data_IF_156639354083
#
_entry.id   IF_156639354083
#
_cell.length_a   1.000
_cell.length_b   1.000
_cell.length_c   1.000
_cell.angle_alpha   90.00
_cell.angle_beta   90.00
_cell.angle_gamma   90.00
#
_symmetry.space_group_name_H-M   'P 1'
#
loop_
_entity.id
_entity.type
_entity.pdbx_description
1 polymer ?
#
# COMPACT_ATOMS: atom_id res chain seq x y z
N UNK A 1 -6.19 20.49 29.62
CA UNK A 1 -6.41 20.49 28.28
C UNK A 1 -4.74 20.36 27.63
N UNK A 2 -4.51 19.18 27.05
CA UNK A 2 -3.42 19.17 26.03
C UNK A 2 -2.93 20.28 25.14
N UNK A 3 -2.12 21.03 24.90
CA UNK A 3 -1.51 22.16 24.75
C UNK A 3 -0.57 21.52 22.91
N UNK A 4 -0.82 20.43 22.79
CA UNK A 4 -0.42 19.21 21.61
C UNK A 4 -1.00 18.36 21.42
N UNK A 5 -1.70 18.16 20.40
CA UNK A 5 -2.33 16.89 19.93
C UNK A 5 -1.51 16.66 18.28
N UNK A 6 -1.42 15.17 18.39
CA UNK A 6 -0.77 14.75 17.15
C UNK A 6 -1.62 13.65 16.35
N UNK A 7 -1.52 14.33 14.96
CA UNK A 7 -2.40 13.87 13.86
C UNK A 7 -1.70 13.30 13.05
N UNK A 8 -2.24 11.94 12.90
CA UNK A 8 -1.39 11.39 11.62
C UNK A 8 -2.38 11.01 10.07
N UNK A 9 -1.95 11.36 8.85
CA UNK A 9 -2.48 11.17 7.95
C UNK A 9 -2.09 10.44 7.34
N UNK A 10 -2.79 9.58 6.69
CA UNK A 10 -2.17 8.43 5.52
C UNK A 10 -3.27 7.79 4.45
N UNK A 11 -2.01 7.65 3.44
CA UNK A 11 -3.12 7.32 1.65
C UNK A 11 -4.01 8.24 1.31
N UNK A 12 -3.08 10.01 0.92
CA UNK A 12 -3.84 10.69 0.48
C UNK A 12 -2.83 11.38 -0.23
N UNK A 13 -3.26 12.08 -1.22
CA UNK A 13 -2.34 12.69 -2.28
C UNK A 13 -1.76 13.56 -1.41
N UNK A 14 -0.98 14.41 -1.95
CA UNK A 14 -0.05 15.72 -1.28
C UNK A 14 -1.00 16.99 -1.18
N UNK A 15 -1.80 17.19 -2.78
CA UNK A 15 -2.34 18.16 -2.59
C UNK A 15 -3.55 18.02 -1.47
N UNK A 16 -4.41 17.16 -1.87
CA UNK A 16 -5.57 16.56 -0.97
C UNK A 16 -5.12 16.76 0.82
N UNK A 17 -3.73 16.45 1.28
CA UNK A 17 -3.27 16.50 2.28
C UNK A 17 -2.60 17.59 2.51
N UNK A 18 -2.27 18.35 2.01
CA UNK A 18 -2.14 20.11 2.47
C UNK A 18 -3.27 20.61 2.58
N UNK A 19 -4.25 20.61 1.63
CA UNK A 19 -5.25 21.32 2.20
C UNK A 19 -6.31 20.66 3.38
N UNK A 20 -6.71 19.31 3.40
CA UNK A 20 -6.74 19.08 4.94
C UNK A 20 -5.65 19.17 6.17
N UNK A 21 -4.62 19.54 5.99
CA UNK A 21 -4.00 19.89 7.51
C UNK A 21 -4.40 21.38 7.36
N UNK A 22 -4.51 22.52 6.51
CA UNK A 22 -4.52 23.83 6.45
C UNK A 22 -6.00 23.59 7.10
N UNK A 23 -7.04 23.37 6.89
CA UNK A 23 -7.98 23.44 7.24
C UNK A 23 -8.22 22.60 8.57
N UNK A 24 -7.55 21.29 8.72
CA UNK A 24 -7.74 20.78 10.45
C UNK A 24 -6.94 22.20 11.35
N UNK A 25 -6.16 22.61 10.88
CA UNK A 25 -5.55 23.53 11.56
C UNK A 25 -5.79 24.33 11.85
N UNK A 26 -6.57 24.94 11.26
CA UNK A 26 -8.05 26.00 11.45
C UNK A 26 -9.13 25.57 12.58
N UNK A 27 -9.45 24.46 12.64
CA UNK A 27 -10.23 24.20 13.45
C UNK A 27 -9.99 24.52 15.31
N UNK A 28 -8.67 24.40 15.17
CA UNK A 28 -7.85 24.83 17.03
C UNK A 28 -7.51 26.09 17.00
N UNK A 29 -7.68 26.38 18.09
CA UNK A 29 -7.40 27.66 18.70
C UNK A 29 -6.02 27.85 18.33
N UNK A 30 -5.39 29.23 18.51
CA UNK A 30 -4.06 29.00 18.70
C UNK A 30 -3.29 28.14 20.14
N UNK A 31 -4.12 28.11 21.42
CA UNK A 31 -3.51 27.72 22.58
C UNK A 31 -3.36 25.82 22.30
N UNK A 32 -3.79 25.34 21.15
CA UNK A 32 -3.47 23.79 20.32
C UNK A 32 -2.89 23.78 19.56
N UNK A 33 -1.33 23.26 19.88
CA UNK A 33 -0.54 23.22 18.23
C UNK A 33 -0.82 22.16 17.98
N UNK A 34 -1.30 21.65 16.35
CA UNK A 34 -1.20 20.72 15.79
C UNK A 34 -0.10 19.99 15.68
N UNK A 35 0.72 19.28 16.05
CA UNK A 35 1.91 18.15 15.30
C UNK A 35 1.34 17.66 14.32
N UNK A 36 1.59 17.87 12.98
CA UNK A 36 1.18 16.30 11.81
C UNK A 36 2.74 15.41 12.06
N UNK A 37 2.14 14.05 11.90
CA UNK A 37 2.95 13.02 12.52
C UNK A 37 2.86 11.44 11.74
N UNK A 38 4.22 10.84 11.53
CA UNK A 38 4.10 9.68 10.76
C UNK A 38 3.20 8.42 11.09
N UNK A 39 3.05 7.51 10.61
CA UNK A 39 2.24 6.19 11.16
C UNK A 39 3.87 5.74 12.09
N UNK A 40 4.31 5.80 12.25
CA UNK A 40 5.85 5.67 12.57
C UNK A 40 6.22 6.23 14.28
N UNK A 41 5.20 7.17 14.23
CA UNK A 41 5.52 8.01 15.64
C UNK A 41 4.99 6.97 16.44
N UNK A 42 6.13 7.82 17.93
CA UNK A 42 5.76 7.07 18.79
C UNK A 42 4.47 6.79 19.80
N UNK A 43 3.56 7.93 19.40
CA UNK A 43 2.36 8.04 19.77
C UNK A 43 1.56 8.99 18.57
N UNK A 44 0.57 8.75 18.45
CA UNK A 44 -0.52 9.12 18.08
C UNK A 44 -2.30 9.54 18.35
N UNK A 45 -2.53 10.55 18.45
CA UNK A 45 -3.35 11.13 18.99
C UNK A 45 -4.92 11.11 18.07
N UNK A 46 -4.85 11.17 16.95
CA UNK A 46 -5.70 11.36 15.91
C UNK A 46 -5.21 10.85 14.52
N UNK A 47 -5.87 9.10 14.17
CA UNK A 47 -5.41 8.96 12.59
C UNK A 47 -6.43 9.15 11.89
N UNK A 48 -6.31 9.99 10.55
CA UNK A 48 -6.90 9.98 9.21
C UNK A 48 -6.44 9.07 8.13
N UNK A 49 -7.58 8.34 7.72
CA UNK A 49 -6.87 7.42 7.13
C UNK A 49 -7.83 7.11 5.87
N UNK A 50 -7.11 7.20 4.34
CA UNK A 50 -8.20 6.31 3.39
C UNK A 50 -8.68 5.66 3.57
N UNK A 51 -9.60 4.97 3.08
CA UNK A 51 -10.63 3.91 2.74
C UNK A 51 -9.91 2.97 2.42
N UNK A 52 -9.47 3.17 1.54
CA UNK A 52 -8.24 1.84 0.28
C UNK A 52 -7.50 1.12 2.00
N UNK A 53 -6.78 2.12 2.68
CA UNK A 53 -6.28 1.83 3.68
C UNK A 53 -6.53 1.29 4.89
N UNK A 54 -7.88 1.10 5.51
CA UNK A 54 -8.00 0.93 6.83
C UNK A 54 -7.86 -0.25 7.25
N UNK A 55 -8.01 -1.55 6.12
CA UNK A 55 -7.88 -2.64 6.36
C UNK A 55 -6.15 -3.18 6.43
N UNK A 56 -5.03 -2.05 6.47
CA UNK A 56 -4.00 -2.33 6.64
C UNK A 56 -3.63 -2.74 8.14
N UNK A 57 -2.67 -4.21 8.26
CA UNK A 57 -2.33 -3.84 9.26
C UNK A 57 -1.79 -3.22 10.25
N UNK A 58 -0.83 -1.93 9.36
CA UNK A 58 -0.30 -0.89 10.21
C UNK A 58 -1.79 -0.10 11.25
N UNK A 59 -2.55 0.36 10.14
CA UNK A 59 -3.84 1.28 10.60
C UNK A 59 -4.54 0.09 11.70
N UNK A 60 -4.80 -1.19 11.23
CA UNK A 60 -5.15 -2.07 12.38
C UNK A 60 -4.85 -1.81 13.58
N UNK A 61 -3.13 -1.84 13.27
CA UNK A 61 -2.91 -2.20 14.89
C UNK A 61 -3.41 -0.50 15.81
N UNK A 62 -3.20 0.64 15.28
CA UNK A 62 -3.87 1.93 16.11
C UNK A 62 -5.06 1.66 16.27
N UNK A 63 -6.32 1.15 15.50
CA UNK A 63 -7.65 0.77 15.67
C UNK A 63 -7.40 0.10 17.37
N UNK A 64 -6.95 -0.84 17.10
CA UNK A 64 -6.91 -2.07 18.28
C UNK A 64 -6.38 -1.95 19.30
N UNK A 65 -5.65 -0.74 19.67
CA UNK A 65 -5.22 0.45 20.33
C UNK A 65 -5.85 1.84 21.14
N UNK A 66 -7.77 1.74 20.27
CA UNK A 66 -8.61 2.67 20.24
C UNK A 66 -8.35 3.60 20.16
N UNK A 67 -6.87 4.00 19.15
CA UNK A 67 -6.67 5.63 18.51
C UNK A 67 -7.89 6.36 17.54
N UNK A 68 -8.07 7.50 18.05
CA UNK A 68 -9.82 8.00 17.59
C UNK A 68 -8.95 8.10 16.21
N UNK A 69 -9.99 7.47 14.77
CA UNK A 69 -9.77 7.73 13.60
C UNK A 69 -10.86 8.18 13.10
N UNK A 70 -10.67 8.81 12.13
CA UNK A 70 -12.00 8.84 10.93
C UNK A 70 -11.25 8.48 9.69
N UNK A 71 -12.18 7.64 8.90
CA UNK A 71 -11.72 7.13 7.62
C UNK A 71 -12.27 7.98 6.78
N UNK A 72 -11.43 8.50 5.52
CA UNK A 72 -11.73 9.29 4.41
C UNK A 72 -12.06 8.88 2.82
N UNK A 73 -12.86 9.27 2.44
CA UNK A 73 -13.49 8.08 1.58
C UNK A 73 -14.28 10.12 0.60
N UNK A 74 -13.64 10.13 -0.23
CA UNK A 74 -14.25 10.72 -1.65
C UNK A 74 -15.40 10.56 -2.40
N UNK A 75 -16.60 11.86 -1.64
CA UNK A 75 -17.46 12.04 -2.05
C UNK A 75 -18.10 13.49 -2.54
N UNK A 76 -18.54 13.86 -3.54
CA UNK A 76 -18.83 15.28 -3.23
C UNK A 76 -19.78 16.00 -3.18
N UNK A 77 -21.14 14.66 -3.01
CA UNK A 77 -22.12 15.18 -2.89
C UNK A 77 -22.47 15.19 -1.57
N UNK A 78 -21.51 14.83 -0.64
CA UNK A 78 -21.48 14.33 0.52
C UNK A 78 -20.65 15.21 1.71
N UNK A 79 -19.61 16.22 0.74
CA UNK A 79 -18.46 17.05 0.87
C UNK A 79 -18.68 17.58 2.71
N UNK A 80 -17.76 17.19 3.40
CA UNK A 80 -17.48 17.70 5.03
C UNK A 80 -18.72 17.15 5.56
N UNK A 81 -19.58 16.04 5.39
CA UNK A 81 -19.96 15.33 6.52
C UNK A 81 -19.36 14.22 7.28
N UNK A 82 -19.96 13.61 8.32
CA UNK A 82 -19.18 12.66 9.27
C UNK A 82 -20.17 11.86 9.50
N UNK A 83 -19.81 10.59 9.00
CA UNK A 83 -21.15 9.39 9.45
C UNK A 83 -20.06 8.13 10.01
N UNK A 84 -20.46 8.03 10.70
CA UNK A 84 -19.97 5.87 11.37
C UNK A 84 -18.77 5.99 11.41
N UNK A 85 -18.24 7.62 11.89
CA UNK A 85 -16.47 7.93 11.63
C UNK A 85 -15.93 7.85 10.50
N UNK A 86 -16.52 8.22 9.37
CA UNK A 86 -16.42 8.40 8.16
C UNK A 86 -16.44 9.89 7.72
N UNK A 87 -15.07 10.31 7.47
CA UNK A 87 -15.27 11.76 6.59
C UNK A 87 -14.98 11.89 5.03
N UNK A 88 -16.21 12.70 4.28
CA UNK A 88 -15.94 12.94 3.45
C UNK A 88 -15.83 13.99 2.44
N UNK A 89 -14.80 13.92 1.66
CA UNK A 89 -14.19 15.00 0.73
C UNK A 89 -14.44 15.21 -0.21
N UNK A 90 -14.34 16.21 -0.87
CA UNK A 90 -13.50 17.33 0.29
C UNK A 90 -13.89 17.75 1.21
N UNK A 91 -12.57 18.29 2.47
CA UNK A 91 -13.37 18.29 3.99
C UNK A 91 -13.77 19.61 3.40
N UNK A 92 -14.68 20.19 4.39
CA UNK A 92 -15.91 21.32 4.37
C UNK A 92 -15.58 21.68 6.32
N UNK A 93 -15.19 22.75 6.82
CA UNK A 93 -15.56 23.15 8.19
C UNK A 93 -16.76 23.47 8.41
N UNK A 94 -17.49 22.98 9.20
CA UNK A 94 -18.80 22.77 9.13
C UNK A 94 -18.80 22.83 11.27
N UNK A 95 -20.13 22.61 11.68
CA UNK A 95 -20.20 22.71 12.75
C UNK A 95 -20.49 21.00 13.34
N UNK A 96 -20.26 19.96 12.31
CA UNK A 96 -20.41 18.45 12.56
C UNK A 96 -18.57 18.52 12.97
N UNK A 97 -17.86 18.96 11.68
CA UNK A 97 -16.45 18.61 11.21
C UNK A 97 -16.12 19.41 13.14
N UNK A 98 -16.36 20.16 13.25
CA UNK A 98 -15.27 21.22 14.30
C UNK A 98 -15.75 19.78 15.84
N UNK A 99 -17.18 19.81 15.84
CA UNK A 99 -18.03 18.76 17.23
C UNK A 99 -17.20 17.61 17.22
N UNK A 100 -16.96 16.40 16.07
CA UNK A 100 -16.03 15.80 16.15
C UNK A 100 -14.51 15.95 16.77
N UNK A 101 -13.82 16.63 16.07
CA UNK A 101 -12.61 16.86 16.66
C UNK A 101 -12.38 17.74 18.32
N UNK A 102 -13.28 18.30 18.02
CA UNK A 102 -13.71 19.04 20.17
C UNK A 102 -13.81 18.14 20.78
N UNK A 103 -14.77 17.31 20.75
CA UNK A 103 -15.00 15.60 21.18
C UNK A 103 -14.56 14.78 21.45
N UNK A 104 -13.66 14.44 20.58
CA UNK A 104 -12.58 13.43 20.42
C UNK A 104 -10.98 14.25 21.64
N UNK A 105 -10.97 15.21 21.15
CA UNK A 105 -10.00 16.03 21.85
C UNK A 105 -10.33 16.28 23.24
N UNK A 106 -11.26 16.49 23.40
CA UNK A 106 -11.93 16.81 24.66
C UNK A 106 -12.25 15.66 25.77
N UNK A 107 -12.78 14.58 24.86
CA UNK A 107 -12.91 13.10 25.91
C UNK A 107 -11.70 12.38 26.08
N UNK A 108 -10.92 12.49 25.85
CA UNK A 108 -9.21 11.46 25.66
C UNK A 108 -9.47 11.54 27.60
N UNK A 109 -9.59 9.76 28.59
CA UNK A 109 -9.63 10.13 29.72
C UNK A 109 -8.16 10.75 29.45
N UNK A 110 -7.38 10.95 30.62
CA UNK A 110 -6.13 11.20 30.97
C UNK A 110 -5.88 9.51 31.51
N UNK A 111 -5.77 8.64 31.18
CA UNK A 111 -4.92 7.49 31.42
C UNK A 111 -4.63 6.73 30.71
N UNK A 112 -3.38 7.28 30.50
CA UNK A 112 -1.99 6.13 29.93
C UNK A 112 -1.15 5.54 30.87
N UNK A 113 -1.71 5.00 32.10
CA UNK A 113 -0.33 4.17 32.66
C UNK A 113 0.13 2.97 31.52
N UNK A 114 1.35 3.34 31.04
CA UNK A 114 2.55 2.48 30.89
C UNK A 114 1.74 0.78 30.45
N UNK A 115 1.62 -0.28 29.61
CA UNK A 115 1.49 -0.73 29.25
C UNK A 115 2.66 -1.31 28.87
N UNK A 116 3.54 -2.29 29.52
CA UNK A 116 4.47 -3.08 29.33
C UNK A 116 4.10 -4.21 28.45
N UNK A 117 4.50 -4.12 26.98
CA UNK A 117 4.09 -5.39 26.27
C UNK A 117 4.44 -6.87 26.75
N UNK A 118 3.28 -7.28 26.79
CA UNK A 118 2.94 -8.85 26.99
C UNK A 118 2.65 -9.44 25.47
N UNK A 119 3.53 -9.77 24.73
CA UNK A 119 3.01 -10.50 23.53
C UNK A 119 2.86 -12.04 23.79
N UNK A 120 1.20 -11.99 23.87
CA UNK A 120 1.16 -13.73 24.33
C UNK A 120 0.20 -14.00 23.08
N UNK A 121 0.68 -15.22 22.15
CA UNK A 121 0.07 -15.82 20.79
C UNK A 121 -1.79 -16.01 21.38
N UNK A 122 -2.50 -15.12 20.43
CA UNK A 122 -4.14 -15.34 20.44
C UNK A 122 -4.36 -15.69 19.13
N UNK A 123 -4.75 -17.04 18.71
CA UNK A 123 -4.94 -17.88 17.16
C UNK A 123 -5.97 -16.30 16.41
N UNK A 124 -5.76 -16.60 15.03
CA UNK A 124 -5.95 -16.67 13.59
C UNK A 124 -7.65 -16.74 14.04
N UNK A 125 -8.08 -14.94 13.94
CA UNK A 125 -9.02 -15.19 13.15
C UNK A 125 -8.60 -14.60 11.81
N UNK A 126 -9.82 -14.86 10.73
CA UNK A 126 -9.50 -14.24 9.32
C UNK A 126 -9.44 -13.01 9.14
N UNK A 127 -8.26 -12.10 9.43
CA UNK A 127 -8.23 -11.28 8.94
C UNK A 127 -8.01 -10.67 7.39
N UNK A 128 -9.10 -10.17 6.72
CA UNK A 128 -9.38 -9.94 5.29
C UNK A 128 -7.85 -9.58 5.01
N UNK A 129 -7.53 -10.48 4.05
CA UNK A 129 -6.18 -10.56 3.91
C UNK A 129 -6.50 -9.02 2.59
N UNK A 130 -5.73 -8.08 2.84
CA UNK A 130 -5.38 -6.80 2.19
C UNK A 130 -5.29 -7.74 0.48
N UNK A 131 -6.42 -6.82 -0.24
CA UNK A 131 -6.42 -7.74 -1.89
C UNK A 131 -5.10 -6.97 -2.11
N UNK A 132 -3.75 -7.53 -2.37
CA UNK A 132 -2.73 -7.30 -2.08
C UNK A 132 -2.88 -6.76 -4.50
N UNK A 133 -3.62 -7.61 -4.79
CA UNK A 133 -4.21 -7.39 -6.24
C UNK A 133 -4.60 -5.83 -6.12
N UNK A 134 -5.37 -5.24 -5.60
CA UNK A 134 -6.15 -4.11 -5.53
C UNK A 134 -5.00 -3.08 -5.55
N UNK A 135 -4.00 -3.34 -4.39
CA UNK A 135 -2.47 -2.04 -4.58
C UNK A 135 -1.74 -2.16 -5.37
N UNK A 136 -1.50 -3.35 -5.99
CA UNK A 136 -0.63 -3.72 -7.12
C UNK A 136 -1.27 -2.64 -8.42
N UNK A 137 -3.01 -3.47 -8.26
CA UNK A 137 -3.32 -2.15 -9.27
C UNK A 137 -3.23 -0.76 -9.66
N UNK A 138 -3.18 -0.31 -8.81
CA UNK A 138 -2.40 0.87 -7.97
C UNK A 138 -1.32 1.67 -8.85
N UNK A 139 -0.55 0.60 -8.68
CA UNK A 139 0.75 0.64 -9.60
C UNK A 139 1.12 1.32 -10.72
N UNK A 140 -0.17 1.11 -11.25
CA UNK A 140 -0.68 0.88 -12.76
C UNK A 140 -1.37 1.76 -13.45
N UNK A 141 -1.88 2.88 -12.19
CA UNK A 141 -3.04 3.91 -12.81
C UNK A 141 -2.12 5.43 -12.83
N UNK A 142 -1.99 5.87 -13.83
CA UNK A 142 -1.37 6.90 -14.41
C UNK A 142 -1.56 8.03 -13.62
N UNK A 143 -3.01 8.12 -12.47
CA UNK A 143 -3.26 9.36 -12.07
C UNK A 143 -3.01 9.60 -10.59
N UNK A 144 -2.18 8.64 -10.41
CA UNK A 144 -1.35 8.14 -9.24
C UNK A 144 -0.09 9.06 -8.86
N UNK A 145 0.38 9.11 -10.00
CA UNK A 145 2.07 10.14 -10.64
C UNK A 145 2.61 9.49 -9.32
N UNK A 146 3.61 10.22 -8.86
CA UNK A 146 4.85 9.38 -7.94
C UNK A 146 4.30 8.93 -6.49
N UNK A 147 4.91 7.88 -6.47
CA UNK A 147 4.28 6.96 -5.18
C UNK A 147 5.59 6.34 -4.69
N UNK A 148 5.68 6.17 -3.41
CA UNK A 148 6.37 5.38 -2.46
C UNK A 148 6.06 4.36 -2.24
N UNK A 149 6.20 3.25 -2.23
CA UNK A 149 5.99 2.04 -2.32
C UNK A 149 6.97 1.20 -0.98
N UNK A 150 6.60 0.58 -0.30
CA UNK A 150 6.68 -0.18 0.85
C UNK A 150 6.32 -1.35 1.42
N UNK A 151 6.44 -1.93 2.34
CA UNK A 151 5.84 -3.34 2.89
C UNK A 151 6.29 -3.33 4.75
N UNK A 152 6.35 -4.53 5.25
CA UNK A 152 5.78 -4.84 6.97
C UNK A 152 7.47 -3.77 7.48
N UNK A 153 9.05 -3.67 6.40
CA UNK A 153 10.20 -3.78 6.35
C UNK A 153 10.30 -2.22 6.30
N UNK A 154 9.44 -1.46 5.38
CA UNK A 154 9.83 -0.08 5.64
C UNK A 154 10.07 -0.05 4.12
N UNK A 155 10.25 0.73 3.10
CA UNK A 155 10.57 1.74 1.86
C UNK A 155 11.23 0.37 1.40
N UNK A 156 10.69 0.65 -0.04
CA UNK A 156 10.91 -0.85 -1.16
C UNK A 156 11.51 0.20 -2.44
N UNK A 157 10.80 1.04 -2.59
CA UNK A 157 11.03 2.16 -3.95
C UNK A 157 9.89 3.51 -3.79
N UNK A 158 10.63 4.51 -4.72
CA UNK A 158 9.78 5.29 -5.12
C UNK A 158 8.99 4.67 -7.06
N UNK A 159 7.88 4.68 -7.36
CA UNK A 159 7.86 4.56 -8.39
C UNK A 159 6.91 5.66 -9.49
N UNK A 160 7.40 5.68 -10.30
CA UNK A 160 6.61 6.91 -10.98
C UNK A 160 5.40 6.16 -12.10
N UNK A 161 4.13 6.20 -11.45
CA UNK A 161 3.04 5.47 -12.49
C UNK A 161 2.76 5.66 -13.76
N UNK A 162 3.40 7.11 -14.12
CA UNK A 162 3.25 7.49 -15.60
C UNK A 162 4.00 6.81 -16.67
N UNK A 163 5.36 7.08 -16.25
CA UNK A 163 6.40 7.03 -16.47
C UNK A 163 6.90 5.05 -16.26
N UNK A 164 6.12 4.18 -15.57
CA UNK A 164 6.75 3.33 -15.23
C UNK A 164 7.88 3.18 -14.96
N UNK A 165 8.34 3.96 -14.01
CA UNK A 165 9.90 3.86 -13.84
C UNK A 165 9.94 3.95 -12.29
N UNK A 166 10.71 3.08 -11.44
CA UNK A 166 11.08 2.41 -10.56
C UNK A 166 12.38 2.72 -9.78
N UNK A 167 12.75 3.57 -8.74
CA UNK A 167 13.93 4.01 -7.89
C UNK A 167 13.62 3.10 -7.14
N UNK A 168 14.80 1.82 -7.13
CA UNK A 168 14.71 0.86 -5.61
C UNK A 168 15.90 1.75 -4.61
N UNK A 169 15.14 1.24 -3.39
CA UNK A 169 15.90 1.49 -1.98
C UNK A 169 16.97 0.96 -1.98
N UNK A 170 18.56 1.44 -2.38
CA UNK A 170 19.77 0.28 -2.41
C UNK A 170 19.92 -0.05 -0.84
N UNK A 171 19.27 0.75 0.04
CA UNK A 171 19.71 0.19 1.55
C UNK A 171 19.27 -0.87 1.90
N UNK A 172 17.87 -1.19 1.45
CA UNK A 172 17.42 -2.30 1.95
C UNK A 172 17.99 -3.62 1.73
N UNK A 173 18.18 -4.15 2.73
CA UNK A 173 18.22 -6.07 3.05
C UNK A 173 17.26 -6.94 2.34
N UNK A 174 15.78 -6.44 2.78
CA UNK A 174 14.97 -7.18 2.56
C UNK A 174 14.17 -7.67 1.88
N UNK A 175 13.92 -9.11 1.74
CA UNK A 175 13.26 -9.04 -0.17
C UNK A 175 11.83 -8.59 0.41
N UNK A 176 10.80 -8.00 -0.58
CA UNK A 176 9.59 -7.37 -0.61
C UNK A 176 8.43 -8.86 -0.33
N UNK A 177 8.24 -8.19 0.89
CA UNK A 177 6.69 -8.97 1.41
C UNK A 177 5.62 -8.71 0.72
N UNK A 178 5.12 -9.55 -0.16
CA UNK A 178 3.77 -9.12 -0.96
C UNK A 178 2.62 -8.91 -0.70
N UNK A 179 2.33 -9.59 0.40
CA UNK A 179 1.02 -9.47 1.64
C UNK A 179 0.73 -8.60 1.86
N UNK A 180 2.05 -7.67 2.93
CA UNK A 180 2.32 -6.43 3.15
C UNK A 180 2.36 -5.45 2.25
N UNK A 181 2.63 -5.52 1.19
CA UNK A 181 2.71 -4.35 -0.27
C UNK A 181 1.96 -3.05 -0.07
N UNK A 182 2.00 -2.06 -0.02
CA UNK A 182 1.54 -1.02 0.09
C UNK A 182 2.33 0.52 -0.19
N UNK A 183 1.55 1.33 -0.32
CA UNK A 183 1.57 2.80 -0.98
C UNK A 183 1.47 3.85 -0.43
N UNK A 184 1.82 5.33 -0.59
CA UNK A 184 1.73 6.61 -0.36
C UNK A 184 2.13 7.43 -1.56
N UNK A 185 1.84 8.08 -1.21
CA UNK A 185 2.12 9.51 -2.58
C UNK A 185 3.41 10.29 -1.84
N UNK A 186 4.56 10.27 -2.74
CA UNK A 186 5.75 10.69 -2.71
C UNK A 186 5.46 12.32 -2.73
N UNK A 187 6.49 12.64 -1.79
CA UNK A 187 6.87 13.94 -1.16
C UNK A 187 7.31 14.35 -2.60
N UNK A 188 6.99 15.95 -2.91
CA UNK A 188 7.99 16.67 -3.74
C UNK A 188 9.28 16.72 -3.62
N UNK A 189 9.68 16.28 -2.38
CA UNK A 189 11.17 16.54 -2.11
C UNK A 189 11.66 15.24 -2.49
N UNK A 190 10.98 13.90 -2.24
CA UNK A 190 11.25 12.80 -3.21
C UNK A 190 11.45 12.48 -4.11
N UNK A 191 10.44 13.42 -4.83
CA UNK A 191 10.71 13.64 -6.71
C UNK A 191 11.68 13.71 -6.71
N UNK A 192 12.01 14.96 -6.39
CA UNK A 192 12.87 15.47 -6.56
C UNK A 192 14.16 15.12 -7.18
N UNK A 193 14.23 13.81 -5.68
CA UNK A 193 15.70 13.40 -5.44
C UNK A 193 15.96 12.38 -6.49
N UNK A 194 15.02 12.02 -7.61
CA UNK A 194 15.12 10.63 -8.36
C UNK A 194 15.05 11.46 -9.82
N UNK A 195 14.15 12.70 -9.68
CA UNK A 195 13.95 13.30 -11.28
C UNK A 195 15.06 13.80 -12.10
N UNK A 196 16.18 13.01 -11.78
CA UNK A 196 17.44 13.18 -12.89
C UNK A 196 18.38 11.60 -12.69
N UNK A 197 17.56 10.72 -11.89
CA UNK A 197 18.16 9.75 -12.02
C UNK A 197 17.26 8.59 -13.08
N UNK A 198 18.11 7.56 -13.58
CA UNK A 198 17.57 6.35 -14.71
C UNK A 198 16.47 6.12 -13.64
N UNK A 199 15.34 5.55 -14.03
CA UNK A 199 14.84 4.57 -13.19
C UNK A 199 14.98 3.23 -13.52
N UNK A 200 14.47 1.53 -13.14
CA UNK A 200 14.20 0.59 -13.51
C UNK A 200 12.96 0.78 -14.46
N UNK A 201 12.27 -0.54 -15.09
CA UNK A 201 11.52 -0.53 -15.70
C UNK A 201 10.35 -1.29 -14.34
N UNK A 202 9.10 -0.67 -14.43
CA UNK A 202 8.22 -1.14 -13.59
C UNK A 202 7.70 -2.58 -13.64
N UNK A 203 7.24 -3.39 -14.95
CA UNK A 203 6.64 -4.26 -15.15
C UNK A 203 8.33 -5.57 -14.60
N UNK A 204 8.99 -5.53 -14.95
CA UNK A 204 10.54 -5.97 -14.62
C UNK A 204 10.95 -5.85 -12.85
N UNK A 205 10.46 -4.26 -12.63
CA UNK A 205 10.65 -4.59 -10.95
C UNK A 205 9.99 -5.44 -10.16
N UNK A 206 8.41 -5.10 -10.88
CA UNK A 206 7.47 -6.02 -9.91
C UNK A 206 7.34 -7.37 -9.92
N UNK A 207 7.74 -7.79 -11.15
CA UNK A 207 8.21 -9.30 -11.30
C UNK A 207 8.73 -9.98 -10.58
N UNK A 208 10.31 -9.16 -10.56
CA UNK A 208 11.31 -9.58 -9.47
C UNK A 208 10.84 -9.63 -8.45
N UNK A 209 10.03 -8.74 -7.29
CA UNK A 209 9.72 -8.98 -6.25
C UNK A 209 8.93 -9.33 -5.79
N UNK A 210 7.67 -9.88 -6.53
CA UNK A 210 6.68 -10.72 -6.80
C UNK A 210 7.24 -12.54 -6.96
N UNK A 211 8.26 -12.42 -8.19
CA UNK A 211 9.23 -13.43 -7.96
C UNK A 211 9.32 -13.94 -6.27
N UNK A 212 10.52 -13.28 -6.07
CA UNK A 212 11.28 -13.73 -4.71
C UNK A 212 10.82 -13.51 -3.37
N UNK A 213 9.33 -13.21 -3.45
CA UNK A 213 8.40 -13.34 -2.34
C UNK A 213 7.47 -14.35 -2.58
N UNK A 214 7.36 -15.47 -3.69
CA UNK A 214 6.63 -16.54 -3.81
C UNK A 214 5.36 -15.98 -4.13
N UNK A 215 4.97 -15.15 -4.60
CA UNK A 215 3.22 -14.31 -4.64
C UNK A 215 2.96 -15.36 -5.51
N UNK A 216 1.30 -15.51 -5.41
CA UNK A 216 0.40 -16.86 -5.71
C UNK A 216 -1.03 -15.82 -5.86
N UNK A 217 -1.18 -16.16 -7.09
CA UNK A 217 -2.75 -15.80 -7.29
C UNK A 217 -3.72 -17.25 -6.72
N UNK A 218 -4.24 -17.14 -5.86
CA UNK A 218 -5.50 -18.32 -5.14
C UNK A 218 -6.09 -18.15 -6.71
N UNK A 219 -7.30 -19.51 -6.31
CA UNK A 219 -8.16 -19.91 -7.67
C UNK A 219 -7.55 -19.67 -9.08
N UNK A 220 -6.30 -19.82 -9.29
CA UNK A 220 -6.08 -19.75 -10.73
C UNK A 220 -6.29 -21.16 -11.29
N UNK A 221 -6.84 -21.14 -12.55
CA UNK A 221 -7.16 -22.18 -13.09
C UNK A 221 -5.95 -22.35 -14.63
N UNK A 222 -5.47 -23.83 -14.41
CA UNK A 222 -4.49 -24.19 -14.95
C UNK A 222 -5.12 -24.79 -16.76
N UNK A 223 -6.01 -24.72 -16.94
CA UNK A 223 -6.73 -24.95 -18.48
C UNK A 223 -7.04 -23.40 -19.04
N UNK A 224 -6.88 -22.85 -18.81
CA UNK A 224 -6.65 -21.11 -19.64
C UNK A 224 -5.39 -20.80 -20.10
N UNK A 225 -5.70 -20.99 -21.68
CA UNK A 225 -4.35 -20.33 -22.17
C UNK A 225 -4.17 -18.97 -22.04
N UNK A 226 -2.41 -18.47 -21.49
CA UNK A 226 -2.11 -17.51 -21.50
C UNK A 226 -1.08 -17.14 -22.40
N UNK A 227 -0.88 -15.54 -22.57
CA UNK A 227 -0.28 -15.32 -23.86
C UNK A 227 1.18 -14.40 -22.90
N UNK A 228 2.24 -14.85 -23.15
CA UNK A 228 3.84 -13.69 -22.26
C UNK A 228 3.46 -12.30 -23.41
N UNK A 229 3.65 -11.46 -23.12
CA UNK A 229 3.67 -10.32 -23.82
C UNK A 229 5.10 -9.34 -23.37
N UNK A 230 5.43 -9.78 -21.82
CA UNK A 230 6.93 -9.34 -21.85
C UNK A 230 8.03 -10.00 -21.28
N UNK A 231 9.16 -10.30 -21.37
CA UNK A 231 9.79 -11.44 -21.49
C UNK A 231 10.91 -11.02 -19.67
N UNK A 232 10.33 -12.03 -18.85
CA UNK A 232 10.61 -11.65 -17.51
C UNK A 232 12.12 -11.99 -17.82
N UNK A 233 13.08 -10.41 -16.45
CA UNK A 233 14.86 -10.17 -16.48
C UNK A 233 14.53 -10.72 -15.11
N UNK A 234 14.71 -12.47 -14.90
CA UNK A 234 15.09 -12.88 -13.29
C UNK A 234 16.81 -12.30 -12.84
N UNK A 235 16.46 -11.86 -11.53
CA UNK A 235 17.68 -11.49 -11.48
C UNK A 235 18.51 -12.63 -9.97
N UNK A 236 17.95 -13.93 -10.08
CA UNK A 236 18.47 -14.71 -9.74
C UNK A 236 18.89 -15.57 -10.72
N UNK A 237 20.19 -16.08 -10.73
CA UNK A 237 20.50 -16.69 -11.81
C UNK A 237 20.38 -18.81 -12.05
N UNK A 238 19.88 -18.86 -10.51
CA UNK A 238 19.52 -20.43 -10.35
C UNK A 238 18.62 -21.07 -10.80
N UNK A 239 17.19 -20.18 -11.14
CA UNK A 239 16.34 -20.74 -11.72
C UNK A 239 16.08 -20.29 -13.31
N UNK A 240 16.68 -19.36 -13.82
CA UNK A 240 16.92 -18.35 -15.31
C UNK A 240 16.49 -19.28 -15.97
N UNK A 241 16.85 -20.62 -16.39
CA UNK A 241 16.57 -21.78 -17.56
C UNK A 241 15.44 -21.88 -17.38
N UNK A 242 15.09 -22.64 -15.96
CA UNK A 242 13.77 -22.77 -15.97
C UNK A 242 12.27 -21.90 -16.50
N UNK A 243 12.85 -20.54 -15.80
CA UNK A 243 11.76 -19.42 -16.03
C UNK A 243 12.06 -19.20 -17.79
N UNK A 244 13.01 -18.84 -17.87
CA UNK A 244 13.29 -19.00 -19.62
C UNK A 244 12.25 -20.42 -20.91
N UNK A 245 12.93 -21.63 -20.31
CA UNK A 245 11.97 -22.49 -20.91
C UNK A 245 10.19 -22.15 -20.68
N UNK A 246 9.56 -21.50 -19.38
CA UNK A 246 8.44 -21.40 -19.12
C UNK A 246 7.64 -20.11 -20.03
N UNK A 247 8.83 -18.98 -20.06
CA UNK A 247 8.34 -18.42 -20.88
C UNK A 247 8.20 -18.56 -22.02
N UNK A 248 9.25 -19.44 -22.75
CA UNK A 248 9.40 -19.40 -24.50
C UNK A 248 7.91 -20.10 -24.72
N UNK A 249 6.98 -20.63 -23.85
CA UNK A 249 5.71 -21.70 -24.24
C UNK A 249 4.67 -20.31 -24.13
N UNK A 250 4.87 -20.09 -23.42
CA UNK A 250 3.92 -18.98 -23.03
C UNK A 250 3.85 -17.63 -24.00
N UNK A 251 5.11 -17.80 -24.76
CA UNK A 251 4.91 -16.64 -25.71
C UNK A 251 4.23 -16.70 -26.46
N UNK A 252 3.93 -18.13 -27.00
CA UNK A 252 2.82 -18.86 -28.03
C UNK A 252 1.74 -18.86 -27.74
N UNK A 253 1.35 -19.04 -26.50
CA UNK A 253 0.08 -18.81 -26.06
C UNK A 253 0.09 -20.33 -25.50
N UNK A 254 -0.13 -20.49 -24.23
CA UNK A 254 -0.03 -22.06 -23.57
C UNK A 254 -0.93 -22.01 -22.47
N UNK A 255 -1.15 -23.37 -22.14
CA UNK A 255 -2.06 -23.52 -20.84
C UNK A 255 -0.87 -24.50 -19.57
N UNK A 256 -1.65 -23.99 -18.42
CA UNK A 256 -0.05 -24.23 -17.48
C UNK A 256 -0.29 -25.34 -17.44
N UNK A 257 -1.21 -26.58 -18.10
CA UNK A 257 -0.87 -28.08 -17.94
C UNK A 257 -0.29 -28.40 -19.16
N UNK A 258 -0.51 -27.68 -20.44
CA UNK A 258 0.53 -27.92 -21.27
C UNK A 258 2.28 -27.89 -20.94
N UNK A 259 2.43 -26.52 -20.63
CA UNK A 259 3.50 -25.95 -19.87
C UNK A 259 4.26 -27.31 -19.15
N UNK A 260 3.35 -28.14 -18.21
CA UNK A 260 3.99 -29.06 -17.16
C UNK A 260 4.59 -30.12 -18.35
N UNK A 261 3.26 -30.87 -19.00
CA UNK A 261 4.11 -31.71 -19.61
C UNK A 261 5.27 -31.72 -20.94
N UNK A 262 5.31 -30.27 -21.38
CA UNK A 262 6.45 -30.43 -22.01
C UNK A 262 7.99 -29.75 -21.41
N UNK A 263 7.61 -29.37 -20.12
CA UNK A 263 8.90 -29.04 -19.31
C UNK A 263 9.33 -29.98 -18.68
N UNK A 264 8.04 -30.58 -17.81
CA UNK A 264 8.45 -31.51 -16.80
C UNK A 264 8.79 -30.64 -15.05
N UNK A 265 8.43 -29.33 -15.46
CA UNK A 265 8.75 -28.87 -13.95
C UNK A 265 7.53 -29.16 -13.06
N UNK A 266 7.88 -28.56 -12.05
CA UNK A 266 6.58 -28.54 -10.88
C UNK A 266 5.46 -27.45 -11.13
N UNK A 267 3.95 -28.04 -11.43
CA UNK A 267 3.01 -26.97 -11.18
C UNK A 267 3.04 -25.97 -10.53
N UNK A 268 3.55 -26.40 -9.12
CA UNK A 268 3.43 -24.82 -8.25
C UNK A 268 3.98 -23.78 -8.70
N UNK A 269 5.56 -24.11 -9.49
CA UNK A 269 5.97 -23.42 -9.85
C UNK A 269 5.87 -22.58 -11.51
N UNK A 270 5.34 -23.15 -12.14
CA UNK A 270 4.42 -22.99 -13.04
C UNK A 270 2.83 -21.73 -12.45
N UNK A 271 2.63 -21.95 -11.58
CA UNK A 271 1.56 -21.59 -10.87
C UNK A 271 2.29 -19.79 -10.43
N UNK A 272 3.55 -19.71 -9.82
CA UNK A 272 3.82 -19.30 -9.17
C UNK A 272 4.55 -18.11 -10.54
N UNK A 273 5.19 -18.74 -11.75
CA UNK A 273 5.07 -17.83 -13.16
C UNK A 273 4.05 -16.71 -13.27
N UNK A 274 2.80 -17.92 -14.09
CA UNK A 274 1.82 -17.03 -14.02
C UNK A 274 0.88 -16.16 -13.46
N UNK A 275 0.61 -16.50 -12.20
CA UNK A 275 0.52 -15.48 -10.97
C UNK A 275 1.33 -14.20 -10.81
N UNK A 276 3.18 -14.13 -10.72
CA UNK A 276 3.59 -13.23 -11.17
C UNK A 276 3.46 -12.12 -12.36
N UNK A 277 3.77 -13.44 -13.38
CA UNK A 277 3.31 -12.71 -14.65
C UNK A 277 2.50 -12.13 -15.17
N UNK A 278 0.93 -12.45 -14.41
CA UNK A 278 -0.35 -11.68 -14.51
C UNK A 278 -0.42 -10.58 -14.00
N UNK A 279 0.35 -10.55 -12.43
CA UNK A 279 0.30 -9.44 -11.40
C UNK A 279 1.39 -8.27 -11.93
N UNK A 280 2.60 -8.48 -12.51
CA UNK A 280 3.38 -7.87 -12.76
C UNK A 280 2.89 -7.21 -14.72
N UNK A 281 1.35 -7.40 -15.07
CA UNK A 281 0.84 -7.04 -16.28
C UNK A 281 2.23 -7.73 -17.59
N UNK A 282 3.14 -8.51 -17.28
CA UNK A 282 3.44 -9.11 -18.43
C UNK A 282 3.35 -10.36 -18.71
N UNK A 283 1.91 -10.61 -18.69
CA UNK A 283 1.26 -12.04 -19.48
C UNK A 283 -0.07 -11.49 -19.30
N UNK A 284 -1.49 -11.76 -20.39
CA UNK A 284 -2.37 -11.96 -20.71
C UNK A 284 -3.10 -13.00 -20.50
N UNK A 285 -4.38 -13.33 -20.25
CA UNK A 285 -4.88 -14.55 -20.07
C UNK A 285 -6.31 -14.60 -20.98
#
# INVERSE_FOLDING_TARGET
MKEQIKIAIFGLSLTIEENLKQKIQSLFDDSVKVEWVTLNSASIDVLLVNDLFLNSKIVQSYIQRKVPYLRLLSNEERSGQIENDTLYLPFIINDETKGWFNKRYLEVPVNFQSFKTSIENTSTANVDELDFKAVIAEFFNEENGTIQVFDQYGELALMNTKTEQVWIDQTRKEKCSYSTLNFTYATMQMSQKVSNQQGVDLHQWLWNALWDSKAVIENQTFDKTYTLEIWPQPSELSQRNDIFKIAAYFEQGATGQQVQQKTGLDLRFIHQFISVSLLSRAMKA
#
